data_IF_962534853719
#
_entry.id   IF_962534853719
#
_cell.length_a   1.000
_cell.length_b   1.000
_cell.length_c   1.000
_cell.angle_alpha   90.00
_cell.angle_beta   90.00
_cell.angle_gamma   90.00
#
_symmetry.space_group_name_H-M   'P 1'
#
loop_
_entity.id
_entity.type
_entity.pdbx_description
1 polymer ?
#
# COMPACT_ATOMS: atom_id res chain seq x y z
N UNK A 1 5.66 16.03 11.46
CA UNK A 1 5.42 14.22 11.12
C UNK A 1 5.36 14.06 9.75
N UNK A 2 4.74 14.69 8.96
CA UNK A 2 4.48 14.59 7.48
C UNK A 2 5.90 15.22 6.77
N UNK A 3 6.03 16.10 7.18
CA UNK A 3 7.67 16.83 6.73
C UNK A 3 8.54 16.65 6.97
N UNK A 4 8.81 14.96 7.43
CA UNK A 4 9.87 13.86 7.13
C UNK A 4 9.78 13.61 5.53
N UNK A 5 8.85 13.70 5.05
CA UNK A 5 8.74 13.03 3.85
C UNK A 5 8.85 14.46 2.64
N UNK A 6 9.46 15.43 3.00
CA UNK A 6 9.87 15.67 1.99
C UNK A 6 11.71 15.61 2.22
N UNK A 7 11.62 15.60 0.31
CA UNK A 7 12.92 15.12 0.05
C UNK A 7 14.29 15.02 0.97
N UNK A 8 14.34 16.02 0.50
CA UNK A 8 16.04 16.44 1.81
C UNK A 8 15.72 15.86 3.65
N UNK A 9 14.83 16.11 3.87
CA UNK A 9 14.65 14.96 5.18
C UNK A 9 14.63 14.05 4.87
N UNK A 10 14.00 12.90 4.24
CA UNK A 10 13.98 11.64 4.23
C UNK A 10 15.21 10.93 3.97
N UNK A 11 16.45 11.28 2.83
CA UNK A 11 17.23 10.99 3.40
C UNK A 11 17.91 10.98 4.69
N UNK A 12 18.25 11.96 5.05
CA UNK A 12 18.76 12.49 6.64
C UNK A 12 18.32 11.49 7.73
N UNK A 13 16.81 11.39 7.21
CA UNK A 13 16.08 10.39 8.41
C UNK A 13 16.77 9.00 8.28
N UNK A 14 16.30 8.42 7.30
CA UNK A 14 16.93 7.05 6.84
C UNK A 14 18.22 7.10 7.59
N UNK A 15 19.40 7.64 7.15
CA UNK A 15 20.53 7.63 6.98
C UNK A 15 20.73 7.66 9.09
N UNK A 16 20.18 8.58 9.72
CA UNK A 16 19.69 8.57 10.51
C UNK A 16 19.30 7.34 11.86
N UNK A 17 18.44 6.77 10.71
CA UNK A 17 17.69 5.26 11.69
C UNK A 17 18.79 4.21 11.43
N UNK A 18 19.25 4.01 10.29
CA UNK A 18 20.48 3.44 9.82
C UNK A 18 21.73 3.31 10.45
N UNK A 19 22.32 4.44 11.01
CA UNK A 19 23.46 4.87 11.73
C UNK A 19 23.20 4.26 13.60
N UNK A 20 21.90 4.89 13.95
CA UNK A 20 21.55 4.53 15.48
C UNK A 20 21.34 2.44 15.53
N UNK A 21 20.48 2.20 14.62
CA UNK A 21 20.64 0.63 14.38
C UNK A 21 21.46 0.18 14.17
N UNK A 22 22.52 0.26 14.00
CA UNK A 22 23.69 0.02 13.83
C UNK A 22 23.76 -0.89 12.78
N UNK A 23 25.21 -1.62 12.07
CA UNK A 23 25.60 -2.35 11.45
C UNK A 23 24.70 -3.97 11.45
N UNK A 24 24.94 -3.97 13.05
CA UNK A 24 24.31 -5.59 13.13
C UNK A 24 22.99 -5.72 13.33
N UNK A 25 22.11 -4.82 13.27
CA UNK A 25 20.73 -4.56 12.85
C UNK A 25 20.04 -5.21 11.57
N UNK A 26 19.82 -6.78 12.09
CA UNK A 26 19.02 -7.33 10.75
C UNK A 26 17.59 -7.22 10.55
N UNK A 27 16.65 -7.21 11.30
CA UNK A 27 15.43 -6.46 10.90
C UNK A 27 15.26 -5.83 9.37
N UNK A 28 14.55 -5.75 8.58
CA UNK A 28 14.01 -5.11 7.43
C UNK A 28 13.72 -3.78 7.89
N UNK A 29 13.80 -2.65 7.19
CA UNK A 29 13.62 -1.28 7.46
C UNK A 29 12.35 -0.68 6.31
N UNK A 30 11.45 -0.72 6.83
CA UNK A 30 10.27 -0.34 5.77
C UNK A 30 10.08 0.51 6.09
N UNK A 31 9.42 1.43 4.90
CA UNK A 31 9.16 2.90 4.89
C UNK A 31 7.31 3.28 4.91
N UNK A 32 6.57 3.62 5.35
CA UNK A 32 5.08 3.80 5.19
C UNK A 32 5.06 5.17 4.76
N UNK A 33 4.28 5.38 3.56
CA UNK A 33 3.76 6.42 3.04
C UNK A 33 2.67 7.38 3.23
N UNK A 34 2.57 8.70 3.43
CA UNK A 34 1.31 9.24 3.57
C UNK A 34 0.79 9.29 2.26
N UNK A 35 -1.29 8.74 1.95
CA UNK A 35 -1.48 9.39 0.47
C UNK A 35 -1.39 10.82 0.20
N UNK A 36 -1.34 11.83 1.12
CA UNK A 36 -1.61 13.48 0.59
C UNK A 36 -0.25 13.75 0.57
N UNK A 37 -0.12 13.60 -1.24
CA UNK A 37 1.16 14.01 -1.18
C UNK A 37 1.19 13.87 -2.89
N UNK A 38 1.78 14.51 -4.02
CA UNK A 38 1.72 14.53 -5.26
C UNK A 38 2.21 13.59 -5.54
N UNK A 39 1.95 13.00 -7.12
CA UNK A 39 2.23 11.31 -7.70
C UNK A 39 3.85 11.52 -7.69
N UNK A 40 4.52 13.02 -8.80
CA UNK A 40 5.80 12.63 -8.42
C UNK A 40 6.66 13.08 -7.70
N UNK A 41 6.11 13.69 -5.90
CA UNK A 41 6.85 13.56 -5.07
C UNK A 41 7.24 12.32 -4.61
N UNK A 42 6.45 11.40 -4.28
CA UNK A 42 6.36 10.16 -4.42
C UNK A 42 7.06 9.14 -5.33
N UNK A 43 6.94 9.20 -6.56
CA UNK A 43 7.74 8.71 -7.09
C UNK A 43 9.22 9.56 -7.09
N UNK A 44 9.95 10.34 -6.52
CA UNK A 44 10.81 11.19 -6.17
C UNK A 44 11.56 10.64 -4.87
N UNK A 45 10.33 10.35 -3.90
CA UNK A 45 10.94 9.33 -2.60
C UNK A 45 10.86 8.02 -2.80
N UNK A 46 10.34 7.47 -3.90
CA UNK A 46 10.48 5.93 -4.18
C UNK A 46 11.94 5.57 -4.13
N UNK A 47 12.37 6.46 -5.30
CA UNK A 47 13.58 5.95 -5.87
C UNK A 47 14.76 6.66 -5.07
N UNK A 48 14.57 7.86 -3.94
CA UNK A 48 15.77 7.56 -2.80
C UNK A 48 15.55 6.66 -1.92
N UNK A 49 14.50 6.09 -2.03
CA UNK A 49 14.37 4.68 -1.35
C UNK A 49 14.85 3.42 -1.70
N UNK A 50 15.65 3.55 -3.08
CA UNK A 50 16.26 2.64 -3.28
C UNK A 50 17.64 2.78 -3.44
N UNK A 51 17.93 4.25 -3.68
CA UNK A 51 19.43 4.50 -3.40
C UNK A 51 19.85 4.46 -2.25
N UNK A 52 18.87 4.59 -0.89
CA UNK A 52 19.19 4.74 0.49
C UNK A 52 19.39 2.99 0.53
N UNK A 53 19.26 2.37 -0.03
CA UNK A 53 18.93 0.65 0.22
C UNK A 53 17.84 0.24 1.03
N UNK A 54 16.72 1.05 1.21
CA UNK A 54 15.32 0.81 1.99
C UNK A 54 14.94 -0.81 1.88
N UNK A 55 14.42 -1.77 2.29
CA UNK A 55 14.19 -2.52 2.26
C UNK A 55 12.75 -3.07 1.81
N UNK A 56 11.71 -2.47 1.83
CA UNK A 56 10.83 -2.12 1.51
C UNK A 56 9.51 -1.00 1.72
N UNK A 57 8.25 -0.85 1.09
CA UNK A 57 7.48 0.52 1.23
C UNK A 57 6.37 0.04 1.58
N UNK A 58 5.50 0.61 1.97
CA UNK A 58 4.06 0.73 2.81
C UNK A 58 3.22 1.36 2.28
N UNK A 59 2.25 1.22 1.25
CA UNK A 59 1.01 2.22 1.01
C UNK A 59 -0.19 1.73 1.11
N UNK A 60 -0.99 2.57 1.76
CA UNK A 60 -0.40 4.12 2.32
C UNK A 60 -1.08 3.89 4.09
N UNK A 61 -0.64 5.23 4.66
CA UNK A 61 -1.20 5.53 6.15
C UNK A 61 -2.79 6.37 5.72
N UNK A 62 -3.35 6.92 6.45
CA UNK A 62 -4.69 7.53 6.16
C UNK A 62 -4.88 8.40 5.90
N UNK A 63 -5.33 9.10 4.80
CA UNK A 63 -5.23 10.34 4.71
C UNK A 63 -5.69 11.38 5.64
N UNK A 64 -6.02 13.06 5.13
CA UNK A 64 -6.77 13.95 5.75
C UNK A 64 -7.64 14.88 4.87
N UNK A 65 -7.49 14.13 3.65
CA UNK A 65 -8.79 14.48 2.81
C UNK A 65 -9.86 13.88 2.95
N UNK A 66 -10.90 14.50 3.66
CA UNK A 66 -12.29 14.45 4.03
C UNK A 66 -13.65 14.85 2.45
N UNK A 67 -12.94 15.06 1.64
CA UNK A 67 -14.11 15.49 0.69
C UNK A 67 -15.01 14.65 0.20
N UNK A 68 -14.48 13.19 0.25
CA UNK A 68 -15.76 12.08 0.49
C UNK A 68 -16.56 12.00 1.27
N UNK A 69 -16.18 12.64 2.45
CA UNK A 69 -17.90 12.62 3.40
C UNK A 69 -18.34 13.94 3.62
N UNK A 70 -18.29 15.01 2.71
CA UNK A 70 -19.35 16.03 2.68
C UNK A 70 -20.41 16.14 2.71
N UNK A 71 -21.07 15.03 2.85
CA UNK A 71 -22.89 14.58 2.82
C UNK A 71 -23.29 14.69 4.47
N UNK A 72 -22.14 14.12 5.02
CA UNK A 72 -22.42 14.04 6.79
C UNK A 72 -22.64 14.80 7.98
N UNK A 73 -22.89 15.05 8.33
CA UNK A 73 -23.42 16.44 9.59
C UNK A 73 -22.24 16.26 10.52
N UNK A 74 -21.79 15.15 10.81
CA UNK A 74 -20.61 14.81 12.18
C UNK A 74 -19.32 14.35 12.02
N UNK A 75 -18.85 15.06 10.17
CA UNK A 75 -17.27 14.60 9.93
C UNK A 75 -16.64 15.38 11.15
N UNK A 76 -16.06 14.45 11.90
CA UNK A 76 -14.71 15.01 13.02
C UNK A 76 -13.56 15.77 11.64
N UNK A 77 -13.06 16.88 12.07
CA UNK A 77 -12.67 17.77 11.03
C UNK A 77 -10.82 17.67 11.59
N UNK A 78 -10.67 16.45 12.98
CA UNK A 78 -8.78 16.34 12.99
C UNK A 78 -8.99 14.64 12.65
N UNK A 79 -7.84 14.63 12.76
CA UNK A 79 -7.81 13.09 12.73
C UNK A 79 -7.63 12.70 10.92
N UNK A 80 -6.86 11.55 10.51
CA UNK A 80 -7.23 10.80 9.39
C UNK A 80 -8.11 9.92 9.19
N UNK A 81 -9.03 9.80 7.88
CA UNK A 81 -9.62 9.17 7.41
C UNK A 81 -9.06 7.74 6.55
N UNK A 82 -9.36 6.61 6.67
CA UNK A 82 -9.54 5.49 6.55
C UNK A 82 -10.59 4.49 6.06
N UNK A 83 -10.30 3.13 5.52
CA UNK A 83 -11.46 2.57 4.53
C UNK A 83 -11.59 3.18 3.37
N UNK A 84 -12.89 2.26 2.45
CA UNK A 84 -13.02 3.14 1.40
C UNK A 84 -13.32 3.76 0.99
N UNK A 85 -13.15 4.90 1.63
CA UNK A 85 -12.20 6.44 0.68
C UNK A 85 -11.45 6.47 0.42
N UNK A 86 -10.02 5.56 1.20
CA UNK A 86 -8.85 5.69 0.81
C UNK A 86 -8.40 4.68 -0.58
N UNK A 87 -9.40 3.64 -0.68
CA UNK A 87 -9.37 2.58 -1.21
C UNK A 87 -8.62 3.06 -2.94
N UNK A 88 -9.47 3.90 -3.70
CA UNK A 88 -9.03 3.98 -4.99
C UNK A 88 -6.77 5.13 -4.83
N UNK A 89 -6.99 5.85 -3.78
CA UNK A 89 -6.11 6.61 -4.04
C UNK A 89 -4.75 5.87 -3.04
N UNK A 90 -4.85 4.71 -2.29
CA UNK A 90 -3.92 3.92 -2.03
C UNK A 90 -3.71 2.82 -3.15
N UNK A 91 -4.37 2.68 -4.01
CA UNK A 91 -4.59 1.35 -5.23
C UNK A 91 -3.48 2.26 -6.56
N UNK A 92 -3.56 3.43 -6.15
CA UNK A 92 -3.11 4.11 -7.26
C UNK A 92 -1.44 4.20 -6.94
N UNK A 93 -1.46 4.81 -5.88
CA UNK A 93 -0.18 4.80 -5.14
C UNK A 93 0.87 3.40 -5.41
N UNK A 94 0.13 2.17 -5.27
CA UNK A 94 0.51 0.83 -5.64
C UNK A 94 1.15 0.84 -6.52
N UNK A 95 0.36 1.48 -7.81
CA UNK A 95 0.60 1.25 -9.34
C UNK A 95 2.03 1.95 -9.68
N UNK A 96 2.08 3.09 -9.12
CA UNK A 96 3.20 4.25 -9.08
C UNK A 96 4.19 3.66 -8.81
N UNK A 97 4.21 3.09 -7.23
CA UNK A 97 5.00 2.61 -6.71
C UNK A 97 5.66 1.33 -7.82
N UNK A 98 4.84 0.46 -8.22
CA UNK A 98 5.14 -0.78 -9.03
C UNK A 98 5.70 -0.76 -9.90
N UNK A 99 5.44 0.15 -10.96
CA UNK A 99 6.28 0.92 -11.57
C UNK A 99 7.65 2.07 -11.78
N UNK A 100 7.80 2.01 -10.70
CA UNK A 100 9.24 2.75 -10.07
C UNK A 100 10.05 1.92 -9.24
N UNK A 101 9.52 1.37 -8.75
CA UNK A 101 10.34 0.15 -8.06
C UNK A 101 10.39 -1.37 -8.79
N UNK A 102 9.37 -1.31 -9.75
CA UNK A 102 9.85 -2.72 -10.51
C UNK A 102 10.41 -4.01 -10.17
N UNK A 103 9.59 -4.04 -8.89
CA UNK A 103 10.12 -5.32 -7.78
C UNK A 103 11.19 -5.33 -7.59
N UNK A 104 12.25 -4.36 -7.55
CA UNK A 104 13.22 -4.18 -6.71
C UNK A 104 13.46 -4.54 -5.23
N UNK A 105 12.16 -4.36 -4.58
CA UNK A 105 12.05 -4.34 -3.09
C UNK A 105 10.55 -4.39 -2.89
N UNK A 106 10.19 -5.04 -2.00
CA UNK A 106 8.52 -5.37 -1.69
C UNK A 106 7.60 -4.37 -1.46
N UNK A 107 6.55 -4.50 -1.95
CA UNK A 107 5.52 -3.09 -1.70
C UNK A 107 4.26 -4.24 -0.98
N UNK A 108 4.00 -3.03 0.21
CA UNK A 108 2.92 -3.60 1.27
C UNK A 108 1.42 -2.60 0.66
N UNK A 109 0.76 -3.26 0.41
CA UNK A 109 -0.44 -2.46 -0.07
C UNK A 109 -1.28 -2.29 1.02
N UNK A 110 -2.03 -1.23 1.34
CA UNK A 110 -2.68 -0.84 2.73
C UNK A 110 -3.81 0.51 2.24
N UNK A 111 -4.91 -0.20 2.53
CA UNK A 111 -6.07 1.47 2.63
C UNK A 111 -7.12 0.62 1.49
N UNK A 112 -8.37 0.45 2.85
CA UNK A 112 -10.05 0.38 1.72
C UNK A 112 -9.81 -1.11 1.37
N UNK A 113 -8.73 -2.14 1.82
CA UNK A 113 -9.12 -3.34 1.46
C UNK A 113 -10.12 -3.93 2.58
N UNK A 114 -11.34 -3.67 1.91
CA UNK A 114 -13.16 -4.60 2.73
C UNK A 114 -13.22 -6.08 2.06
N UNK A 115 -12.94 -6.43 1.23
CA UNK A 115 -13.08 -7.79 0.65
C UNK A 115 -12.09 -8.17 -0.28
N UNK A 116 -12.21 -9.49 -0.94
CA UNK A 116 -11.83 -9.79 -1.71
C UNK A 116 -11.05 -9.43 -3.39
N UNK A 117 -12.41 -9.02 -4.21
CA UNK A 117 -12.28 -8.08 -4.59
C UNK A 117 -11.05 -6.40 -4.71
N UNK A 118 -11.67 -6.02 -3.62
CA UNK A 118 -10.44 -5.18 -2.93
C UNK A 118 -9.18 -5.33 -2.65
N UNK A 119 -8.99 -6.12 -2.18
CA UNK A 119 -7.54 -7.59 -2.11
C UNK A 119 -7.15 -8.19 -3.53
N UNK A 120 -7.58 -8.62 -4.06
CA UNK A 120 -7.01 -8.81 -5.62
C UNK A 120 -6.71 -7.92 -6.15
N UNK A 121 -7.49 -6.69 -6.42
CA UNK A 121 -6.91 -5.08 -7.10
C UNK A 121 -5.69 -4.29 -6.51
N UNK A 122 -5.33 -4.89 -5.51
CA UNK A 122 -4.36 -4.26 -4.80
C UNK A 122 -3.04 -5.02 -5.11
N UNK A 123 -3.36 -6.16 -5.26
CA UNK A 123 -2.03 -6.84 -5.84
C UNK A 123 -1.79 -6.91 -7.02
N UNK A 124 -3.02 -7.19 -8.42
CA UNK A 124 -2.62 -6.82 -9.26
C UNK A 124 -1.97 -5.54 -9.58
N UNK A 125 -2.43 -4.67 -9.26
CA UNK A 125 -1.77 -2.90 -8.90
C UNK A 125 0.00 -2.91 -8.65
N UNK A 126 -0.11 -4.60 -7.84
CA UNK A 126 1.95 -4.25 -7.54
C UNK A 126 2.04 -4.67 -6.25
N UNK A 127 0.72 -4.47 -5.45
CA UNK A 127 1.49 -5.06 -3.81
C UNK A 127 2.11 -6.32 -4.61
N UNK A 128 2.73 -6.89 -3.36
CA UNK A 128 3.53 -8.22 -3.10
C UNK A 128 2.50 -8.84 -1.58
N UNK A 129 2.58 -7.81 -0.28
CA UNK A 129 1.38 -7.99 0.51
C UNK A 129 0.73 -7.12 0.97
N UNK A 130 -0.49 -7.61 1.48
CA UNK A 130 -1.51 -6.91 1.88
C UNK A 130 -1.64 -6.20 3.47
N UNK A 131 -2.45 -5.17 3.87
CA UNK A 131 -2.47 -5.27 5.30
C UNK A 131 -4.33 -4.65 5.15
N UNK A 132 -4.58 -5.30 6.47
CA UNK A 132 -5.87 -4.89 6.27
C UNK A 132 -6.35 -4.51 7.91
N UNK A 133 -7.49 -3.13 7.89
CA UNK A 133 -7.66 -3.05 8.96
C UNK A 133 -8.91 -2.53 9.17
N UNK A 134 -9.69 -0.94 8.76
CA UNK A 134 -11.06 -1.01 8.82
C UNK A 134 -12.09 -1.73 7.99
N UNK A 135 -11.29 -2.58 7.29
CA UNK A 135 -11.94 -3.83 6.63
C UNK A 135 -12.39 -4.65 7.78
N UNK A 136 -11.48 -5.05 7.88
CA UNK A 136 -11.62 -6.19 9.72
C UNK A 136 -12.95 -5.43 10.67
N UNK A 137 -12.23 -4.43 10.81
CA UNK A 137 -13.30 -4.03 12.07
C UNK A 137 -14.85 -3.96 11.37
N UNK A 138 -15.08 -3.64 9.96
CA UNK A 138 -16.49 -3.86 9.37
C UNK A 138 -16.83 -5.49 8.96
N UNK A 139 -16.49 -6.17 8.83
CA UNK A 139 -16.86 -7.53 7.89
C UNK A 139 -16.10 -8.31 8.36
N UNK A 140 -15.56 -8.21 10.06
CA UNK A 140 -15.47 -8.91 10.87
C UNK A 140 -14.09 -10.09 10.22
N UNK A 141 -14.04 -10.97 11.67
CA UNK A 141 -12.68 -11.62 11.60
C UNK A 141 -12.57 -12.27 10.76
N UNK A 142 -13.70 -12.99 9.95
CA UNK A 142 -13.54 -13.86 8.92
C UNK A 142 -13.30 -13.46 7.76
N UNK A 143 -12.61 -12.21 7.27
CA UNK A 143 -12.60 -11.28 5.75
C UNK A 143 -11.14 -11.87 5.82
N UNK A 144 -10.23 -12.18 6.34
CA UNK A 144 -8.61 -12.96 5.86
C UNK A 144 -8.84 -13.73 5.34
N UNK A 145 -9.47 -14.95 5.73
CA UNK A 145 -10.25 -16.31 5.72
C UNK A 145 -10.77 -15.75 4.28
N UNK A 146 -11.50 -15.43 3.76
CA UNK A 146 -12.54 -15.41 2.70
C UNK A 146 -11.06 -14.52 1.73
N UNK A 147 -10.56 -13.74 1.34
CA UNK A 147 -9.80 -13.61 1.18
C UNK A 147 -8.51 -14.25 0.32
N UNK A 148 -8.63 -15.36 1.53
CA UNK A 148 -7.28 -16.90 1.08
C UNK A 148 -7.53 -17.51 0.24
N UNK A 149 -8.76 -17.73 0.19
CA UNK A 149 -10.05 -18.93 0.12
C UNK A 149 -10.17 -18.14 -1.16
N UNK A 150 -10.26 -17.10 -1.87
CA UNK A 150 -10.99 -16.57 -2.62
C UNK A 150 -9.65 -16.21 -3.46
N UNK A 151 -8.42 -16.24 -3.23
CA UNK A 151 -7.14 -15.94 -4.04
C UNK A 151 -6.79 -17.66 -4.44
N UNK A 152 -6.69 -18.63 -3.54
CA UNK A 152 -6.05 -19.88 -3.75
C UNK A 152 -7.47 -20.49 -5.10
N UNK A 153 -8.73 -20.34 -5.18
CA UNK A 153 -9.76 -20.41 -6.22
C UNK A 153 -9.26 -19.73 -7.57
N UNK A 154 -8.95 -18.18 -7.05
CA UNK A 154 -8.80 -17.42 -8.52
C UNK A 154 -7.40 -17.86 -9.04
N UNK A 155 -6.27 -18.41 -8.46
CA UNK A 155 -5.10 -18.98 -9.02
C UNK A 155 -5.29 -20.11 -9.41
N UNK A 156 -6.12 -21.25 -9.21
CA UNK A 156 -6.43 -22.30 -9.66
C UNK A 156 -7.20 -22.05 -11.13
N UNK A 157 -8.16 -21.13 -11.22
CA UNK A 157 -9.08 -20.60 -11.92
C UNK A 157 -8.12 -20.04 -13.44
N UNK A 158 -6.95 -19.48 -12.99
CA UNK A 158 -5.84 -18.60 -14.24
C UNK A 158 -4.96 -19.72 -14.23
N UNK A 159 -5.22 -20.46 -13.81
CA UNK A 159 -3.41 -21.83 -14.08
C UNK A 159 -2.46 -21.38 -13.89
N UNK A 160 -2.45 -20.24 -12.26
CA UNK A 160 -1.24 -19.70 -12.03
C UNK A 160 -0.58 -20.71 -10.61
N UNK A 161 0.43 -20.58 -10.38
CA UNK A 161 0.79 -21.08 -9.15
C UNK A 161 0.84 -20.65 -7.71
N UNK A 162 1.13 -19.03 -7.56
CA UNK A 162 1.91 -18.28 -6.74
C UNK A 162 1.12 -16.91 -6.60
N UNK A 163 0.37 -16.39 -5.86
CA UNK A 163 -0.24 -14.96 -5.51
C UNK A 163 0.99 -13.86 -6.08
N UNK A 164 2.35 -14.59 -6.23
CA UNK A 164 3.27 -13.61 -6.63
C UNK A 164 3.02 -13.26 -8.85
N UNK A 165 2.82 -14.57 -8.79
CA UNK A 165 2.16 -14.60 -10.55
C UNK A 165 1.52 -13.53 -10.68
N UNK A 166 0.65 -13.12 -9.93
CA UNK A 166 -0.85 -11.72 -10.02
C UNK A 166 0.03 -10.60 -9.74
N UNK A 167 0.69 -10.27 -9.27
CA UNK A 167 1.57 -9.01 -8.64
C UNK A 167 1.95 -8.01 -9.89
N UNK A 168 1.14 -6.99 -10.47
CA UNK A 168 1.57 -6.15 -11.31
C UNK A 168 0.77 -6.44 -12.51
N UNK A 169 0.19 -7.63 -12.32
CA UNK A 169 -0.61 -7.93 -13.74
C UNK A 169 -2.34 -7.58 -14.18
N UNK A 170 -2.55 -6.06 -13.91
CA UNK A 170 -3.86 -6.06 -14.11
C UNK A 170 -4.42 -5.42 -14.89
N UNK A 171 -3.64 -4.97 -16.27
CA UNK A 171 -3.83 -5.07 -17.59
C UNK A 171 -4.10 -6.64 -18.34
N UNK A 172 -3.29 -7.90 -17.56
CA UNK A 172 -3.01 -9.27 -18.31
C UNK A 172 -4.30 -9.85 -18.03
N UNK A 173 -4.38 -9.80 -16.60
CA UNK A 173 -5.52 -10.65 -15.83
C UNK A 173 -7.13 -10.15 -15.91
N UNK A 174 -7.48 -10.48 -17.06
CA UNK A 174 -9.24 -10.00 -17.21
C UNK A 174 -9.76 -10.57 -15.42
N UNK A 175 -10.51 -9.49 -14.98
CA UNK A 175 -11.46 -9.50 -13.67
C UNK A 175 -12.26 -8.92 -13.71
N UNK A 176 -13.64 -9.26 -14.19
CA UNK A 176 -14.70 -8.32 -14.04
C UNK A 176 -15.03 -7.92 -12.45
N UNK A 177 -15.11 -6.41 -12.41
CA UNK A 177 -15.26 -6.39 -10.89
C UNK A 177 -16.81 -6.34 -10.37
N UNK A 178 -17.74 -6.18 -11.20
CA UNK A 178 -18.99 -6.75 -11.12
C UNK A 178 -19.53 -7.67 -10.37
#
# INVERSE_FOLDING_TARGET
MRDFQKQENFASLIQGIKNGLGKNFTIPLFVKFAPDMGTKDLEALLETSLSLKVDGVVLTNTTIDKSSLKAYPNVEKEGGLSGTPLKNRSTEFVRVAYRILKRRIPIIGVGGIDSEKSALEKILAGADLIQIYTGYIYQGPFLPLKILEFLDRFLKKQNLKTVSDLVGKEKEIKYDPK
#
